data_IF_449379044423
#
_entry.id   IF_449379044423
#
_cell.length_a   1.000
_cell.length_b   1.000
_cell.length_c   1.000
_cell.angle_alpha   90.00
_cell.angle_beta   90.00
_cell.angle_gamma   90.00
#
_symmetry.space_group_name_H-M   'P 1'
#
loop_
_entity.id
_entity.type
_entity.pdbx_description
1 polymer ?
#
# COMPACT_ATOMS: atom_id res chain seq x y z
N UNK A 1 3.52 -50.72 25.83
CA UNK A 1 3.76 -49.85 24.68
C UNK A 1 2.40 -49.96 23.90
N UNK A 2 1.33 -48.64 23.56
CA UNK A 2 0.45 -48.22 23.17
C UNK A 2 0.51 -47.67 22.06
N UNK A 3 0.12 -48.55 20.99
CA UNK A 3 0.24 -48.42 19.47
C UNK A 3 -0.46 -47.52 19.10
N UNK A 4 -0.96 -46.23 19.79
CA UNK A 4 -2.29 -45.43 18.59
C UNK A 4 -1.39 -43.58 18.94
N UNK A 5 0.16 -43.46 19.36
CA UNK A 5 0.78 -42.06 19.30
C UNK A 5 1.24 -42.22 18.14
N UNK A 6 2.04 -42.92 17.57
CA UNK A 6 2.11 -43.19 16.57
C UNK A 6 1.74 -42.71 15.17
N UNK A 7 0.45 -43.39 15.20
CA UNK A 7 -0.93 -43.52 14.19
C UNK A 7 -1.44 -41.82 14.05
N UNK A 8 -1.61 -41.30 15.46
CA UNK A 8 -1.81 -40.15 15.27
C UNK A 8 -1.42 -38.97 14.80
N UNK A 9 0.02 -39.00 15.39
CA UNK A 9 1.16 -38.20 14.68
C UNK A 9 1.27 -38.39 13.68
N UNK A 10 0.87 -39.40 12.58
CA UNK A 10 1.00 -39.28 11.14
C UNK A 10 -0.36 -38.62 10.60
N UNK A 11 -1.39 -38.93 11.31
CA UNK A 11 -2.68 -38.11 10.77
C UNK A 11 -2.33 -36.75 10.78
N UNK A 12 -1.71 -35.79 11.83
CA UNK A 12 -1.86 -34.80 11.99
C UNK A 12 -0.86 -34.28 11.00
N UNK A 13 0.41 -34.74 10.87
CA UNK A 13 1.23 -34.66 9.89
C UNK A 13 0.89 -34.67 8.79
N UNK A 14 0.27 -35.54 8.26
CA UNK A 14 -0.80 -35.29 6.90
C UNK A 14 -1.61 -34.33 6.72
N UNK A 15 -2.35 -33.94 7.62
CA UNK A 15 -3.51 -33.38 7.53
C UNK A 15 -2.33 -31.71 7.58
N UNK A 16 -1.70 -31.18 8.12
CA UNK A 16 -0.60 -29.93 7.97
C UNK A 16 -0.22 -29.69 6.95
N UNK A 17 0.50 -31.26 6.00
CA UNK A 17 0.93 -30.87 4.96
C UNK A 17 -0.05 -30.67 4.13
N UNK A 18 -1.62 -30.92 4.04
CA UNK A 18 -1.84 -30.96 2.44
C UNK A 18 -2.36 -29.59 2.98
N UNK A 19 -3.11 -29.21 4.29
CA UNK A 19 -2.79 -27.30 4.57
C UNK A 19 -1.80 -26.51 3.55
N UNK A 20 -0.68 -26.87 4.13
CA UNK A 20 0.45 -26.26 3.40
C UNK A 20 0.66 -26.26 2.13
N UNK A 21 0.11 -27.59 1.67
CA UNK A 21 0.12 -27.45 0.14
C UNK A 21 -0.66 -26.89 -0.56
N UNK A 22 -2.24 -26.91 -0.12
CA UNK A 22 -3.22 -26.05 -1.01
C UNK A 22 -2.73 -24.53 -0.56
N UNK A 23 -2.83 -24.02 0.26
CA UNK A 23 -1.94 -22.63 0.61
C UNK A 23 -0.68 -21.99 -0.30
N UNK A 24 0.33 -23.20 -0.37
CA UNK A 24 1.76 -23.19 -1.42
C UNK A 24 1.01 -23.24 -2.84
N UNK A 25 0.10 -23.96 -3.21
CA UNK A 25 -0.27 -24.12 -4.73
C UNK A 25 -1.35 -22.85 -4.97
N UNK A 26 -2.04 -22.70 -4.11
CA UNK A 26 -2.77 -20.70 -4.40
C UNK A 26 -1.74 -19.83 -4.63
N UNK A 27 -0.90 -19.56 -3.05
CA UNK A 27 -0.03 -19.03 -3.42
C UNK A 27 0.96 -18.98 -5.09
N UNK A 28 1.57 -20.04 -5.38
CA UNK A 28 2.14 -20.48 -6.78
C UNK A 28 1.12 -20.38 -8.50
N UNK A 29 0.37 -20.75 -7.70
CA UNK A 29 -0.82 -20.05 -9.21
C UNK A 29 -1.37 -18.83 -9.38
N UNK A 30 -1.27 -18.52 -8.21
CA UNK A 30 -1.72 -16.83 -8.22
C UNK A 30 -0.26 -16.00 -9.11
N UNK A 31 0.83 -16.99 -8.75
CA UNK A 31 1.99 -16.10 -10.18
C UNK A 31 2.19 -17.05 -11.16
N UNK A 32 1.40 -18.36 -11.34
CA UNK A 32 1.78 -18.28 -12.48
C UNK A 32 0.76 -17.66 -13.69
N UNK A 33 -0.36 -17.23 -13.26
CA UNK A 33 -1.34 -16.37 -13.58
C UNK A 33 -0.61 -14.89 -13.87
N UNK A 34 0.31 -14.48 -13.52
CA UNK A 34 0.60 -13.16 -13.57
C UNK A 34 2.13 -13.67 -14.59
N UNK A 35 2.02 -14.82 -14.90
CA UNK A 35 3.74 -15.07 -16.12
C UNK A 35 3.29 -16.38 -17.33
N UNK A 36 2.07 -15.78 -17.81
CA UNK A 36 2.10 -16.49 -19.17
C UNK A 36 1.89 -15.54 -20.40
N UNK A 37 3.16 -14.88 -20.91
CA UNK A 37 3.31 -14.79 -21.63
C UNK A 37 4.51 -15.56 -22.99
N UNK A 38 3.57 -15.70 -23.85
CA UNK A 38 4.87 -17.08 -24.11
C UNK A 38 5.32 -16.95 -25.52
N UNK A 39 6.12 -17.74 -25.05
CA UNK A 39 7.27 -16.91 -26.07
C UNK A 39 6.84 -18.08 -28.02
N UNK A 40 6.78 -16.81 -28.41
CA UNK A 40 6.94 -17.30 -29.96
C UNK A 40 7.34 -16.41 -30.48
N UNK A 41 8.82 -16.96 -31.34
CA UNK A 41 9.91 -16.53 -32.34
C UNK A 41 9.13 -16.16 -33.71
N UNK A 42 9.16 -14.99 -34.66
CA UNK A 42 9.27 -14.70 -36.05
C UNK A 42 8.53 -13.56 -36.02
N UNK A 43 9.17 -12.49 -37.02
CA UNK A 43 9.97 -11.80 -37.52
C UNK A 43 9.84 -10.59 -37.38
N UNK A 44 11.63 -9.62 -37.94
CA UNK A 44 11.11 -8.24 -37.37
C UNK A 44 10.22 -7.66 -37.76
N UNK A 45 9.09 -7.22 -37.49
CA UNK A 45 8.22 -5.93 -38.03
C UNK A 45 7.89 -4.54 -36.63
N UNK A 46 8.86 -3.95 -36.23
CA UNK A 46 8.84 -2.56 -35.40
C UNK A 46 7.64 -2.13 -35.08
N UNK A 47 7.12 -2.82 -33.75
CA UNK A 47 6.50 -1.40 -33.72
C UNK A 47 6.53 -0.56 -32.54
N UNK A 48 6.50 0.57 -32.67
CA UNK A 48 6.52 2.08 -31.47
C UNK A 48 6.86 1.22 -30.72
N UNK A 49 7.93 1.68 -29.39
CA UNK A 49 7.69 1.46 -28.03
C UNK A 49 6.84 1.85 -28.06
N UNK A 50 5.53 1.92 -27.58
CA UNK A 50 4.43 2.72 -26.46
C UNK A 50 5.22 2.40 -25.27
N UNK A 51 5.90 3.40 -25.02
CA UNK A 51 6.42 3.36 -23.50
C UNK A 51 5.07 3.04 -22.50
N UNK A 52 4.90 1.83 -21.84
CA UNK A 52 3.88 1.77 -20.61
C UNK A 52 3.67 2.94 -19.64
N UNK A 53 2.51 3.29 -19.54
CA UNK A 53 2.74 4.31 -19.04
C UNK A 53 3.06 4.17 -17.53
N UNK A 54 4.43 4.74 -16.69
CA UNK A 54 5.01 4.56 -15.55
C UNK A 54 4.14 4.25 -14.87
N UNK A 55 4.27 2.90 -14.19
CA UNK A 55 3.42 2.66 -13.14
C UNK A 55 3.40 3.54 -11.47
N UNK A 56 2.42 3.69 -11.24
CA UNK A 56 2.50 4.70 -9.84
C UNK A 56 1.92 4.37 -8.69
N UNK A 57 2.24 4.52 -7.38
CA UNK A 57 2.22 4.29 -6.29
C UNK A 57 1.17 5.23 -5.69
N UNK A 58 0.11 4.86 -5.10
CA UNK A 58 -0.80 5.75 -4.17
C UNK A 58 -0.03 4.76 -2.62
N UNK A 59 0.46 6.48 -1.79
CA UNK A 59 0.73 5.92 -0.89
C UNK A 59 -0.41 6.41 0.13
N UNK A 60 -1.17 5.71 0.68
CA UNK A 60 -2.53 6.09 1.99
C UNK A 60 -1.73 5.58 2.84
N UNK A 61 -2.16 7.12 3.81
CA UNK A 61 -1.89 7.33 5.22
C UNK A 61 -2.90 7.54 5.74
N UNK A 62 -3.00 7.45 7.66
CA UNK A 62 -4.13 8.19 8.34
C UNK A 62 -2.53 8.64 9.63
N UNK A 63 -3.08 9.80 9.62
CA UNK A 63 -2.12 10.47 10.80
C UNK A 63 -3.08 11.72 11.48
N UNK A 64 -2.93 11.86 12.69
CA UNK A 64 -3.24 12.94 13.31
C UNK A 64 -3.69 14.04 12.76
N UNK A 65 -4.76 14.77 12.70
CA UNK A 65 -4.90 16.09 12.18
C UNK A 65 -3.83 17.69 12.84
N UNK A 66 -3.41 17.01 13.72
CA UNK A 66 -2.38 18.04 14.17
C UNK A 66 -1.38 18.23 13.45
N UNK A 67 -0.52 16.92 12.92
CA UNK A 67 0.54 16.52 12.24
C UNK A 67 0.35 16.46 10.64
N UNK A 68 -1.43 17.16 10.16
CA UNK A 68 -1.34 17.67 8.68
C UNK A 68 -1.69 18.97 8.56
N UNK A 69 -2.10 19.49 9.84
CA UNK A 69 -1.85 20.83 10.46
C UNK A 69 -0.44 21.31 10.34
N UNK A 70 0.14 20.70 11.25
CA UNK A 70 2.09 21.21 11.00
C UNK A 70 2.42 21.12 9.42
N UNK A 71 2.38 20.03 9.03
CA UNK A 71 2.75 20.09 7.54
C UNK A 71 1.97 21.42 6.89
N UNK A 72 0.76 21.52 7.13
CA UNK A 72 0.58 22.90 6.41
C UNK A 72 0.88 24.04 6.51
N UNK A 73 1.33 23.78 7.98
CA UNK A 73 1.66 25.47 8.29
C UNK A 73 3.42 25.62 7.80
N UNK A 74 3.79 24.35 8.45
CA UNK A 74 5.64 24.04 7.69
C UNK A 74 5.64 24.61 6.48
N UNK A 75 4.95 24.01 5.66
CA UNK A 75 4.69 24.16 3.84
C UNK A 75 3.53 24.97 3.27
N UNK A 76 3.08 25.90 3.99
CA UNK A 76 1.95 26.53 2.69
C UNK A 76 1.54 26.69 1.29
N UNK A 77 2.98 26.55 0.24
CA UNK A 77 3.05 26.17 -0.35
C UNK A 77 2.45 24.98 -1.43
N UNK A 78 2.92 23.84 0.03
CA UNK A 78 3.01 22.26 -0.18
C UNK A 78 1.05 22.24 -0.73
N UNK A 79 0.57 22.81 0.05
CA UNK A 79 -0.83 22.47 -0.61
C UNK A 79 -1.13 23.16 -1.93
N UNK A 80 -0.96 24.55 -1.91
CA UNK A 80 -0.64 25.25 -3.03
C UNK A 80 -0.65 24.32 -4.55
N UNK A 81 0.66 23.55 -4.13
CA UNK A 81 1.56 23.18 -5.45
C UNK A 81 0.92 21.51 -5.46
N UNK A 82 0.56 21.09 -3.92
CA UNK A 82 0.28 19.39 -3.47
C UNK A 82 1.95 19.34 -3.79
N UNK A 83 3.02 19.81 -3.45
CA UNK A 83 4.06 18.71 -3.36
C UNK A 83 5.14 18.47 -2.26
N UNK A 84 5.46 17.05 -2.33
CA UNK A 84 6.02 16.87 -1.23
C UNK A 84 7.37 16.91 -1.10
N UNK A 85 8.23 16.85 -0.44
CA UNK A 85 9.49 16.42 0.06
C UNK A 85 9.78 15.28 0.01
N UNK A 86 10.68 14.51 -0.10
CA UNK A 86 11.54 13.58 0.76
C UNK A 86 11.28 13.09 1.88
N UNK A 87 11.64 14.30 2.55
CA UNK A 87 11.47 14.18 4.17
C UNK A 87 10.42 14.77 4.60
N UNK A 88 9.03 15.24 3.78
CA UNK A 88 7.82 15.37 4.52
C UNK A 88 6.87 13.76 3.86
N UNK A 89 7.35 13.19 3.08
CA UNK A 89 6.53 11.77 3.16
C UNK A 89 7.47 11.25 3.94
N UNK A 90 8.32 10.88 4.80
CA UNK A 90 9.13 10.54 5.84
C UNK A 90 8.38 10.17 6.74
N UNK A 91 8.24 11.66 7.15
CA UNK A 91 7.85 12.49 8.26
C UNK A 91 6.25 11.53 8.53
N UNK A 92 5.61 12.14 7.46
CA UNK A 92 4.20 11.62 7.43
C UNK A 92 3.74 10.04 7.85
N UNK A 93 4.90 9.11 7.24
CA UNK A 93 5.16 7.64 7.44
C UNK A 93 5.40 7.33 8.57
N UNK A 94 6.24 8.42 9.58
CA UNK A 94 6.76 8.20 10.63
C UNK A 94 5.82 8.57 12.52
N UNK A 95 4.63 9.52 11.53
CA UNK A 95 3.72 9.88 12.70
C UNK A 95 2.35 9.04 12.09
N UNK A 96 2.38 8.51 10.90
CA UNK A 96 1.22 7.46 10.64
C UNK A 96 0.75 6.07 11.91
N UNK A 97 -0.18 6.44 11.54
CA UNK A 97 -1.16 5.26 13.05
C UNK A 97 -1.03 4.30 12.07
N UNK A 98 -1.94 4.53 10.49
CA UNK A 98 -1.96 3.30 9.56
C UNK A 98 -1.42 3.80 8.12
N UNK A 99 -0.77 2.81 7.30
CA UNK A 99 -0.64 3.13 5.78
C UNK A 99 -0.93 1.99 4.88
N UNK A 100 -1.10 1.76 3.68
CA UNK A 100 -1.07 0.94 2.90
C UNK A 100 -0.54 1.72 1.52
N UNK A 101 0.14 1.18 0.91
CA UNK A 101 0.79 1.68 -0.50
C UNK A 101 0.59 0.86 -1.69
N UNK A 102 -0.40 1.17 -2.29
CA UNK A 102 -0.92 -0.02 -3.77
C UNK A 102 -0.77 0.76 -4.64
N UNK A 103 -1.40 0.61 -6.06
CA UNK A 103 -1.59 0.98 -7.22
C UNK A 103 -2.66 1.44 -7.34
N UNK A 104 -2.63 2.91 -8.36
CA UNK A 104 -3.53 3.33 -8.33
C UNK A 104 -4.79 3.40 -8.68
N UNK A 105 -4.65 2.29 -9.52
CA UNK A 105 -6.24 1.67 -9.93
C UNK A 105 -6.88 1.03 -8.69
N UNK A 106 -6.39 0.71 -8.02
CA UNK A 106 -6.66 0.01 -6.65
C UNK A 106 -7.52 0.51 -5.88
N UNK A 107 -6.97 2.16 -5.79
CA UNK A 107 -7.61 3.22 -4.71
C UNK A 107 -8.93 3.38 -4.63
N UNK A 108 -9.69 3.74 -5.22
CA UNK A 108 -11.23 3.75 -5.31
C UNK A 108 -12.02 2.66 -4.60
N UNK A 109 -11.51 1.06 -4.45
CA UNK A 109 -11.62 0.22 -3.79
C UNK A 109 -11.82 0.24 -2.31
N UNK A 110 -10.51 0.90 -1.92
CA UNK A 110 -10.02 1.22 -0.72
C UNK A 110 -11.08 2.19 0.23
N UNK A 111 -11.09 3.41 -0.66
CA UNK A 111 -11.28 4.44 -0.46
C UNK A 111 -13.18 4.66 -0.43
N UNK A 112 -14.00 3.53 -1.21
CA UNK A 112 -15.21 2.87 -0.96
C UNK A 112 -15.97 2.84 0.61
N UNK A 113 -14.58 2.05 1.33
CA UNK A 113 -15.09 1.25 2.53
C UNK A 113 -14.86 2.47 3.83
N UNK A 114 -13.70 3.62 3.52
CA UNK A 114 -13.78 4.21 4.80
C UNK A 114 -15.22 5.34 4.94
N UNK A 115 -15.37 5.19 6.45
CA UNK A 115 -16.35 6.30 6.68
C UNK A 115 -15.53 7.91 6.94
N UNK A 116 -16.18 8.70 6.26
CA UNK A 116 -15.36 10.13 6.31
C UNK A 116 -16.61 11.13 7.05
N UNK A 117 -15.41 11.77 7.34
CA UNK A 117 -16.72 13.21 7.45
C UNK A 117 -16.00 14.71 6.34
N UNK A 118 -16.95 15.30 6.09
CA UNK A 118 -17.15 16.40 5.24
C UNK A 118 -16.68 17.48 6.25
N UNK A 119 -16.22 17.69 6.90
CA UNK A 119 -16.08 19.08 8.08
C UNK A 119 -14.20 19.07 7.63
N UNK A 120 -14.26 20.37 7.72
CA UNK A 120 -12.94 21.36 7.46
C UNK A 120 -12.03 20.63 8.58
N UNK A 121 -10.58 20.19 8.01
CA UNK A 121 -9.73 19.59 9.38
C UNK A 121 -9.66 20.71 10.38
N UNK A 122 -9.70 20.63 11.50
CA UNK A 122 -9.21 21.14 13.04
C UNK A 122 -8.33 20.79 13.31
N UNK A 123 -7.65 21.48 14.31
CA UNK A 123 -6.40 21.05 15.12
C UNK A 123 -7.11 20.64 16.35
N UNK A 124 -7.67 19.35 16.26
CA UNK A 124 -8.22 18.72 17.13
C UNK A 124 -7.65 17.58 17.66
N UNK A 125 -7.44 17.30 18.77
CA UNK A 125 -6.37 16.23 18.97
C UNK A 125 -6.40 14.77 18.45
N UNK A 126 -7.87 14.82 18.51
CA UNK A 126 -8.14 13.49 18.65
C UNK A 126 -8.67 12.92 17.05
N UNK A 127 -8.47 13.74 16.62
CA UNK A 127 -9.25 13.57 14.51
C UNK A 127 -8.72 13.30 14.02
N UNK A 128 -8.49 11.73 13.32
CA UNK A 128 -7.49 11.10 11.98
C UNK A 128 -7.94 11.93 10.83
N UNK A 129 -6.94 11.80 10.21
CA UNK A 129 -7.03 12.15 8.60
C UNK A 129 -6.32 11.17 7.89
N UNK A 130 -6.85 10.92 6.93
CA UNK A 130 -6.55 10.11 5.66
C UNK A 130 -6.17 11.06 4.61
N UNK A 131 -4.74 10.53 4.15
CA UNK A 131 -3.79 11.66 3.43
C UNK A 131 -3.06 10.26 1.91
N UNK A 132 -4.10 10.55 0.65
CA UNK A 132 -3.57 9.91 -0.22
C UNK A 132 -2.20 10.90 -1.33
N UNK A 133 -1.05 9.84 -1.10
CA UNK A 133 0.02 10.83 -1.79
C UNK A 133 -0.02 10.02 -3.46
N UNK A 134 0.10 10.36 -4.31
CA UNK A 134 0.81 10.01 -5.60
C UNK A 134 2.39 10.39 -5.40
N UNK A 135 3.22 8.86 -5.56
CA UNK A 135 5.03 8.76 -6.01
C UNK A 135 4.80 7.93 -7.16
N UNK A 136 5.55 9.00 -8.22
CA UNK A 136 5.53 8.34 -9.57
C UNK A 136 7.14 7.44 -8.85
N UNK A 137 7.19 6.76 -9.77
CA UNK A 137 8.69 5.71 -10.00
C UNK A 137 8.21 5.03 -8.43
N UNK A 138 6.88 4.89 -8.27
CA UNK A 138 6.66 4.10 -6.52
C UNK A 138 6.70 2.58 -6.86
N UNK A 139 7.16 1.83 -8.09
CA UNK A 139 6.61 0.48 -8.32
C UNK A 139 7.26 -0.39 -7.16
N UNK A 140 8.29 -0.16 -6.51
CA UNK A 140 9.31 -0.83 -5.27
C UNK A 140 8.65 -0.42 -3.96
N UNK A 141 7.51 0.62 -3.94
CA UNK A 141 7.00 0.44 -2.89
C UNK A 141 5.61 -0.52 -2.28
N UNK A 142 5.10 -0.52 -3.60
CA UNK A 142 3.36 -1.42 -3.85
C UNK A 142 4.26 -2.05 -3.17
N UNK A 143 2.68 -2.62 -2.03
CA UNK A 143 2.93 -3.57 -1.03
C UNK A 143 3.72 -3.79 0.23
N UNK A 144 4.55 -2.52 0.42
CA UNK A 144 5.56 -3.02 1.37
C UNK A 144 4.40 -2.44 2.21
N UNK A 145 5.06 -3.74 3.35
CA UNK A 145 3.94 -4.02 4.50
C UNK A 145 4.56 -2.65 6.38
N UNK A 146 5.94 -2.77 5.72
CA UNK A 146 6.67 -2.01 7.11
C UNK A 146 7.25 -0.71 6.89
N UNK A 147 6.88 0.09 7.64
CA UNK A 147 7.55 1.36 7.30
C UNK A 147 8.99 2.00 7.32
N UNK A 148 9.69 1.39 7.89
CA UNK A 148 11.09 1.60 7.35
C UNK A 148 11.91 0.96 5.98
N UNK A 149 10.64 0.16 5.17
CA UNK A 149 11.47 -0.72 4.17
C UNK A 149 11.11 0.56 2.84
N UNK A 150 9.61 0.74 3.57
CA UNK A 150 8.79 1.92 2.66
C UNK A 150 9.55 3.37 2.31
N UNK A 151 9.68 3.94 3.63
CA UNK A 151 10.86 5.04 3.34
C UNK A 151 12.79 5.01 3.18
N UNK A 152 12.94 3.66 3.33
CA UNK A 152 14.23 2.80 2.42
C UNK A 152 14.13 3.28 0.85
N UNK A 153 12.90 2.53 0.38
CA UNK A 153 12.86 1.83 -0.89
C UNK A 153 12.08 3.41 -1.84
N UNK A 154 11.26 4.32 -0.92
CA UNK A 154 10.91 5.98 -1.32
C UNK A 154 12.01 6.07 -2.51
N UNK A 155 11.14 6.59 -3.69
CA UNK A 155 12.39 6.87 -4.87
C UNK A 155 12.68 8.40 -4.32
N UNK A 156 14.00 8.30 -4.54
CA UNK A 156 14.64 9.72 -4.46
C UNK A 156 13.90 10.97 -5.68
N UNK A 157 13.94 10.55 -6.73
CA UNK A 157 14.15 10.99 -7.72
C UNK A 157 12.46 10.86 -8.12
N UNK A 158 11.55 11.51 -7.85
CA UNK A 158 10.32 11.52 -8.41
C UNK A 158 9.13 12.52 -7.70
N UNK A 159 8.04 12.66 -8.32
CA UNK A 159 6.77 13.71 -7.73
C UNK A 159 6.22 13.09 -6.82
N UNK A 160 5.91 13.99 -5.55
CA UNK A 160 5.39 12.92 -4.41
C UNK A 160 4.12 14.08 -4.59
N UNK A 161 2.86 13.52 -4.31
CA UNK A 161 1.60 14.85 -4.49
C UNK A 161 0.60 14.34 -3.85
N UNK A 162 0.09 15.02 -3.16
CA UNK A 162 -1.05 15.17 -2.44
C UNK A 162 -2.35 14.93 -2.78
N UNK A 163 -3.04 13.88 -3.36
CA UNK A 163 -3.99 14.11 -4.17
C UNK A 163 -5.79 14.28 -3.87
N UNK A 164 -5.52 13.97 -2.15
CA UNK A 164 -6.74 13.61 -1.36
C UNK A 164 -6.23 13.63 0.12
N UNK A 165 -7.50 14.58 0.83
CA UNK A 165 -7.21 14.28 2.19
C UNK A 165 -8.97 14.38 2.96
N UNK A 166 -8.60 13.74 3.64
CA UNK A 166 -10.23 14.14 4.29
C UNK A 166 -10.22 13.86 5.71
N UNK A 167 -10.97 14.36 6.54
CA UNK A 167 -11.37 13.20 8.11
C UNK A 167 -11.64 12.25 8.51
N UNK A 168 -11.59 11.04 8.90
CA UNK A 168 -12.30 10.12 9.47
C UNK A 168 -12.82 10.33 10.46
N UNK A 169 -13.94 9.29 10.07
CA UNK A 169 -15.27 9.69 11.80
C UNK A 169 -15.00 8.82 12.38
N UNK A 170 -13.93 7.42 12.15
CA UNK A 170 -13.58 6.33 12.50
C UNK A 170 -12.40 5.44 12.18
N UNK A 171 -11.99 4.21 12.55
CA UNK A 171 -11.19 3.29 11.60
C UNK A 171 -11.60 2.27 11.15
N UNK A 172 -12.63 2.42 11.21
CA UNK A 172 -13.67 1.21 10.29
C UNK A 172 -13.20 1.36 8.60
N UNK A 173 -12.96 0.13 8.23
CA UNK A 173 -12.65 0.30 6.64
C UNK A 173 -10.93 0.60 6.39
N UNK A 174 -10.15 0.33 7.38
CA UNK A 174 -9.18 -0.05 7.52
C UNK A 174 -8.41 -1.17 7.65
N UNK A 175 -9.01 -2.49 7.36
CA UNK A 175 -8.80 -4.10 7.58
C UNK A 175 -7.39 -4.09 6.32
N UNK A 176 -7.64 -3.46 5.62
CA UNK A 176 -6.17 -3.61 4.47
C UNK A 176 -5.20 -2.70 4.72
N UNK A 177 -4.93 -1.83 5.66
CA UNK A 177 -3.62 -1.13 6.39
C UNK A 177 -2.91 -1.82 6.91
N UNK A 178 -1.80 -1.21 6.88
CA UNK A 178 -0.77 -1.79 7.95
C UNK A 178 -0.67 -1.20 9.07
N UNK A 179 -1.33 -1.40 10.54
CA UNK A 179 -0.94 -0.19 11.37
C UNK A 179 0.46 -0.63 11.69
N UNK A 180 0.78 0.67 12.50
CA UNK A 180 2.46 0.66 12.81
C UNK A 180 2.49 0.73 14.32
#
# INVERSE_FOLDING_TARGET
MNPDFGKIAWIVIIACSLVGFLVCSQYINKRKQKSTGNTTKLPPSSPSSQELPPITAALCLVVQASVFIDLKNKHPNALEDNRLSCSDVKMLIDYSSHFLCIRREEVPLIEEDLEIIRKEITDDSDQEVYIRIHISNGQNIIGKEVPYILKRDLPSDGQRIIQRYFCLKNLSGLEQFNHI
#
